data_IF_465190607191
#
_entry.id   IF_465190607191
#
_cell.length_a   1.000
_cell.length_b   1.000
_cell.length_c   1.000
_cell.angle_alpha   90.00
_cell.angle_beta   90.00
_cell.angle_gamma   90.00
#
_symmetry.space_group_name_H-M   'P 1'
#
loop_
_entity.id
_entity.type
_entity.pdbx_description
1 polymer ?
#
# COMPACT_ATOMS: atom_id res chain seq x y z
N UNK A 1 -15.92 19.08 -11.35
CA UNK A 1 -14.99 19.96 -9.83
C UNK A 1 -15.17 18.57 -8.49
N UNK A 2 -14.13 19.57 -7.61
CA UNK A 2 -14.86 19.08 -6.37
C UNK A 2 -14.89 20.91 -5.62
N UNK A 3 -15.66 20.36 -4.52
CA UNK A 3 -16.06 22.11 -3.94
C UNK A 3 -15.47 22.06 -2.15
N UNK A 4 -15.06 22.90 -1.64
CA UNK A 4 -14.21 22.55 -0.36
C UNK A 4 -15.08 23.15 0.31
N UNK A 5 -16.64 22.82 0.45
CA UNK A 5 -16.98 23.05 1.67
C UNK A 5 -19.17 22.84 1.01
N UNK A 6 -19.93 22.97 2.10
CA UNK A 6 -21.30 22.27 1.60
C UNK A 6 -21.72 23.93 1.63
N UNK A 7 -21.17 25.00 2.00
CA UNK A 7 -21.78 26.36 1.57
C UNK A 7 -21.58 26.82 0.27
N UNK A 8 -20.53 26.51 0.07
CA UNK A 8 -20.03 26.61 -1.45
C UNK A 8 -20.62 26.31 -2.41
N UNK A 9 -21.98 25.22 -2.40
CA UNK A 9 -23.07 24.52 -2.73
C UNK A 9 -23.91 25.57 -3.92
N UNK A 10 -24.37 27.07 -2.42
CA UNK A 10 -25.28 27.90 -2.72
C UNK A 10 -24.82 29.15 -2.80
N UNK A 11 -23.38 29.12 -3.10
CA UNK A 11 -23.02 30.31 -3.34
C UNK A 11 -21.75 30.46 -4.60
N UNK A 12 -21.83 29.09 -5.21
CA UNK A 12 -20.99 29.03 -6.65
C UNK A 12 -21.69 29.95 -7.58
N UNK A 13 -20.85 30.76 -8.54
CA UNK A 13 -21.43 31.38 -10.02
C UNK A 13 -20.76 30.90 -10.40
N UNK A 14 -21.49 31.23 -12.19
CA UNK A 14 -20.79 30.52 -12.96
C UNK A 14 -19.18 30.37 -13.42
N UNK A 15 -18.61 31.69 -12.79
CA UNK A 15 -17.36 32.03 -13.43
C UNK A 15 -16.37 31.17 -12.98
N UNK A 16 -17.01 30.96 -11.09
CA UNK A 16 -16.33 30.10 -10.41
C UNK A 16 -16.61 28.62 -10.82
N UNK A 17 -17.84 28.13 -11.31
CA UNK A 17 -17.85 26.75 -12.03
C UNK A 17 -17.01 26.41 -12.88
N UNK A 18 -17.21 27.29 -14.17
CA UNK A 18 -16.25 26.93 -15.46
C UNK A 18 -14.79 26.82 -14.88
N UNK A 19 -14.26 27.95 -14.16
CA UNK A 19 -12.83 27.48 -13.32
C UNK A 19 -12.41 26.26 -13.12
N UNK A 20 -12.89 25.89 -11.55
CA UNK A 20 -12.98 24.18 -11.20
C UNK A 20 -12.82 23.09 -12.21
N UNK A 21 -14.06 23.40 -13.17
CA UNK A 21 -14.44 22.38 -14.14
C UNK A 21 -12.72 22.16 -15.10
N UNK A 22 -12.02 23.31 -15.43
CA UNK A 22 -11.39 23.91 -15.91
C UNK A 22 -9.88 23.06 -15.45
N UNK A 23 -9.74 23.66 -13.86
CA UNK A 23 -8.68 23.23 -12.86
C UNK A 23 -8.99 21.57 -12.56
N UNK A 24 -9.57 21.16 -12.76
CA UNK A 24 -10.17 19.43 -12.40
C UNK A 24 -9.66 18.57 -13.79
N UNK A 25 -9.76 19.25 -14.92
CA UNK A 25 -9.58 18.81 -15.86
C UNK A 25 -8.59 18.48 -16.85
N UNK A 26 -7.18 20.00 -16.03
CA UNK A 26 -5.85 20.10 -16.28
C UNK A 26 -5.08 19.05 -15.15
N UNK A 27 -5.92 19.38 -13.96
CA UNK A 27 -5.16 18.86 -12.62
C UNK A 27 -5.30 16.94 -12.51
N UNK A 28 -5.74 16.47 -13.45
CA UNK A 28 -6.60 14.72 -13.42
C UNK A 28 -7.45 14.61 -12.31
N UNK A 29 -8.34 14.35 -13.20
CA UNK A 29 -9.67 14.06 -12.34
C UNK A 29 -9.64 13.21 -11.01
N UNK A 30 -10.77 13.18 -10.57
CA UNK A 30 -11.34 12.29 -9.27
C UNK A 30 -10.53 11.47 -8.54
N UNK A 31 -9.81 12.09 -8.04
CA UNK A 31 -8.72 11.35 -6.93
C UNK A 31 -7.86 12.54 -6.70
N UNK A 32 -7.07 13.25 -6.36
CA UNK A 32 -6.18 14.22 -5.81
C UNK A 32 -4.74 13.51 -5.51
N UNK A 33 -4.28 12.14 -5.91
CA UNK A 33 -3.18 11.83 -6.08
C UNK A 33 -2.35 11.91 -6.95
N UNK A 34 -1.05 12.74 -7.27
CA UNK A 34 0.07 12.46 -8.22
C UNK A 34 0.28 11.27 -8.59
N UNK A 35 -0.10 11.29 -10.36
CA UNK A 35 -0.04 10.30 -10.86
C UNK A 35 1.17 9.38 -10.63
N UNK A 36 1.38 8.05 -10.40
CA UNK A 36 2.28 7.67 -10.62
C UNK A 36 3.62 7.77 -11.04
N UNK A 37 4.68 7.81 -9.81
CA UNK A 37 5.98 8.36 -10.66
C UNK A 37 6.53 7.26 -11.26
N UNK A 38 6.72 7.51 -12.76
CA UNK A 38 7.53 6.63 -13.54
C UNK A 38 9.14 6.32 -13.35
N UNK A 39 9.23 5.28 -12.57
CA UNK A 39 10.34 4.51 -12.40
C UNK A 39 11.48 4.37 -13.65
N UNK A 40 10.83 3.70 -14.39
CA UNK A 40 11.81 3.19 -15.97
C UNK A 40 11.11 2.92 -16.59
N UNK A 41 11.36 3.08 -17.97
CA UNK A 41 11.11 2.82 -19.03
C UNK A 41 11.39 1.81 -19.98
N UNK A 42 10.60 0.56 -20.39
CA UNK A 42 11.60 -0.63 -20.49
C UNK A 42 11.50 -0.64 -22.44
N UNK A 43 10.72 0.43 -22.66
CA UNK A 43 10.85 0.08 -24.64
C UNK A 43 9.32 -0.14 -24.88
N UNK A 44 9.05 -0.86 -26.13
CA UNK A 44 8.02 -1.16 -26.51
C UNK A 44 6.99 -2.53 -26.05
N UNK A 45 6.23 -3.12 -26.02
CA UNK A 45 5.50 -4.17 -26.08
C UNK A 45 6.19 -5.56 -26.77
N UNK A 46 6.65 -6.52 -27.12
CA UNK A 46 7.18 -7.37 -28.23
C UNK A 46 6.11 -7.85 -28.93
N UNK A 47 5.23 -8.50 -28.66
CA UNK A 47 3.74 -8.93 -28.92
C UNK A 47 2.73 -8.06 -29.38
N UNK A 48 2.82 -7.28 -28.41
CA UNK A 48 1.41 -5.92 -27.89
C UNK A 48 1.48 -4.64 -28.66
N UNK A 49 2.65 -4.06 -28.85
CA UNK A 49 2.55 -2.72 -29.00
C UNK A 49 2.88 -1.54 -28.17
N UNK A 50 3.34 -0.44 -28.25
CA UNK A 50 2.78 0.43 -27.53
C UNK A 50 3.97 0.39 -26.04
N UNK A 51 4.25 1.14 -25.34
CA UNK A 51 5.20 1.54 -24.70
C UNK A 51 4.92 0.56 -22.94
N UNK A 52 5.77 -0.27 -22.37
CA UNK A 52 5.69 -0.58 -21.12
C UNK A 52 6.91 0.16 -20.13
N UNK A 53 6.28 0.54 -19.00
CA UNK A 53 6.89 1.11 -17.77
C UNK A 53 6.49 0.73 -16.07
N UNK A 54 7.53 0.79 -15.60
CA UNK A 54 7.54 0.71 -14.25
C UNK A 54 7.03 1.94 -13.41
N UNK A 55 5.97 2.09 -12.54
CA UNK A 55 5.72 3.07 -12.01
C UNK A 55 5.79 2.76 -10.43
N UNK A 56 5.73 4.13 -9.60
CA UNK A 56 5.16 3.85 -7.94
C UNK A 56 4.41 3.80 -8.34
N UNK A 57 3.41 3.02 -7.67
CA UNK A 57 1.83 2.92 -7.12
C UNK A 57 1.55 2.88 -5.89
N UNK A 58 -0.10 3.54 -5.84
CA UNK A 58 -0.22 3.23 -4.12
C UNK A 58 -0.24 1.54 -3.42
N UNK A 59 0.17 0.87 -4.43
CA UNK A 59 -0.42 -0.91 -3.77
C UNK A 59 1.73 -1.25 -4.07
N UNK A 60 2.48 -0.16 -4.52
CA UNK A 60 4.09 -0.52 -4.58
C UNK A 60 3.79 -0.83 -5.85
N UNK A 61 5.19 -0.84 -6.47
CA UNK A 61 5.74 -0.64 -7.71
C UNK A 61 5.13 -1.75 -8.63
N UNK A 62 4.48 -1.18 -10.01
CA UNK A 62 3.61 -2.04 -11.02
C UNK A 62 4.59 -1.22 -12.15
N UNK A 63 4.16 -2.62 -13.57
CA UNK A 63 4.25 -2.96 -14.47
C UNK A 63 3.13 -2.08 -15.46
N UNK A 64 2.95 -1.22 -15.83
CA UNK A 64 1.83 -0.61 -16.50
C UNK A 64 2.31 -0.42 -18.24
N UNK A 65 0.96 -1.50 -18.77
CA UNK A 65 1.34 -1.39 -20.57
C UNK A 65 -0.59 -0.75 -20.92
N UNK A 66 -0.18 0.21 -21.30
CA UNK A 66 -1.61 0.84 -21.65
C UNK A 66 -2.98 0.25 -20.74
N UNK A 67 -3.93 -0.48 -21.53
CA UNK A 67 -5.04 -0.59 -19.60
C UNK A 67 -4.38 -1.55 -18.86
N UNK A 68 -3.57 -1.96 -19.25
CA UNK A 68 -3.16 -3.67 -18.10
C UNK A 68 -2.13 -3.15 -17.29
N UNK A 69 -2.01 -3.12 -15.52
CA UNK A 69 -1.40 -3.08 -14.92
C UNK A 69 -1.23 -4.35 -13.94
N UNK A 70 0.61 -5.05 -14.12
CA UNK A 70 0.85 -6.01 -13.16
C UNK A 70 1.77 -5.18 -11.82
N UNK A 71 0.93 -5.66 -10.77
CA UNK A 71 2.04 -5.46 -9.17
C UNK A 71 3.30 -6.16 -9.32
N UNK A 72 4.39 -5.48 -9.21
CA UNK A 72 5.85 -6.48 -9.03
C UNK A 72 5.45 -7.28 -7.59
N UNK A 73 6.21 -8.61 -7.42
CA UNK A 73 6.34 -9.53 -6.59
C UNK A 73 6.96 -8.62 -5.24
N UNK A 74 6.67 -8.98 -4.49
CA UNK A 74 7.37 -8.41 -3.22
C UNK A 74 9.05 -8.54 -2.80
N UNK A 75 9.07 -7.61 -2.47
CA UNK A 75 10.90 -7.82 -2.15
C UNK A 75 11.81 -7.48 -3.38
N UNK A 76 11.17 -7.27 -5.03
CA UNK A 76 11.57 -6.79 -6.18
C UNK A 76 12.25 -5.80 -6.88
N UNK A 77 13.36 -5.06 -6.53
CA UNK A 77 13.58 -4.30 -6.98
C UNK A 77 12.84 -3.48 -8.12
N UNK A 78 12.21 -2.24 -8.33
CA UNK A 78 12.00 -1.98 -9.45
C UNK A 78 12.74 -1.24 -10.61
N UNK A 79 13.94 -1.18 -10.39
CA UNK A 79 14.89 -0.67 -11.44
C UNK A 79 15.41 -2.02 -11.90
N UNK A 80 15.66 -3.19 -11.65
CA UNK A 80 16.13 -4.23 -11.91
C UNK A 80 15.36 -5.24 -12.85
N UNK A 81 13.91 -4.64 -12.71
CA UNK A 81 12.89 -5.34 -13.67
C UNK A 81 13.65 -5.48 -15.04
N UNK A 82 13.46 -6.44 -15.76
CA UNK A 82 13.99 -6.63 -17.81
C UNK A 82 12.57 -6.93 -18.34
N UNK A 83 12.78 -6.49 -19.70
CA UNK A 83 11.47 -6.69 -20.36
C UNK A 83 11.02 -7.82 -20.25
N UNK A 84 11.25 -8.87 -20.62
CA UNK A 84 11.13 -10.28 -20.24
C UNK A 84 10.00 -10.47 -19.39
N UNK A 85 10.35 -9.76 -17.80
CA UNK A 85 10.04 -10.24 -16.51
C UNK A 85 8.87 -9.32 -16.74
N UNK A 86 8.62 -8.16 -16.83
CA UNK A 86 7.47 -7.42 -17.48
C UNK A 86 6.51 -7.99 -18.05
N UNK A 87 6.83 -8.75 -19.16
CA UNK A 87 5.85 -9.28 -20.32
C UNK A 87 5.17 -10.61 -19.80
N UNK A 88 5.81 -11.62 -19.04
CA UNK A 88 5.19 -12.38 -18.17
C UNK A 88 4.66 -11.94 -17.44
N UNK A 89 4.37 -10.89 -16.63
CA UNK A 89 3.76 -10.36 -15.37
C UNK A 89 2.39 -9.80 -15.97
N UNK A 90 2.60 -8.98 -17.10
CA UNK A 90 1.31 -8.43 -17.85
C UNK A 90 0.64 -9.40 -18.32
N UNK A 91 1.16 -10.64 -18.92
CA UNK A 91 0.28 -11.98 -19.58
C UNK A 91 -0.30 -12.54 -18.32
N UNK A 92 0.65 -12.82 -17.20
CA UNK A 92 -0.35 -13.31 -15.97
C UNK A 92 -1.35 -12.48 -15.84
N UNK A 93 -1.26 -11.49 -15.85
CA UNK A 93 -2.47 -10.05 -14.93
C UNK A 93 -3.72 -10.42 -15.87
N UNK A 94 -3.63 -10.21 -17.11
CA UNK A 94 -4.37 -10.06 -18.78
C UNK A 94 -4.76 -11.49 -18.57
N UNK A 95 -4.48 -12.80 -18.06
CA UNK A 95 -5.30 -13.97 -18.13
C UNK A 95 -6.10 -13.72 -16.54
N UNK A 96 -5.72 -13.38 -15.64
CA UNK A 96 -6.60 -13.76 -14.57
C UNK A 96 -7.37 -12.46 -14.09
N UNK A 97 -7.92 -11.73 -15.63
CA UNK A 97 -8.86 -10.95 -15.33
C UNK A 97 -8.92 -9.39 -14.03
N UNK A 98 -9.74 -8.58 -13.85
CA UNK A 98 -10.02 -7.49 -12.72
C UNK A 98 -9.52 -8.26 -11.76
N UNK A 99 -8.36 -8.38 -10.59
CA UNK A 99 -8.87 -8.89 -9.28
C UNK A 99 -9.65 -8.36 -8.94
N UNK A 100 -10.88 -9.51 -8.36
CA UNK A 100 -11.91 -8.51 -7.14
C UNK A 100 -10.98 -8.80 -6.00
N UNK A 101 -10.67 -7.67 -5.17
CA UNK A 101 -9.69 -7.37 -3.87
C UNK A 101 -9.68 -8.80 -3.33
N UNK A 102 -8.48 -8.80 -2.99
CA UNK A 102 -7.36 -9.89 -2.14
C UNK A 102 -8.00 -9.27 -0.76
N UNK A 103 -8.83 -9.81 -0.19
CA UNK A 103 -9.22 -9.58 1.23
C UNK A 103 -8.13 -9.70 1.61
N UNK A 104 -7.51 -9.05 2.80
CA UNK A 104 -6.35 -8.85 3.87
C UNK A 104 -6.42 -9.94 4.54
N UNK A 105 -5.97 -11.45 4.14
CA UNK A 105 -5.05 -12.29 4.72
C UNK A 105 -3.69 -11.77 5.43
N UNK A 106 -4.57 -10.67 6.57
CA UNK A 106 -4.02 -10.03 8.20
C UNK A 106 -2.79 -11.28 8.49
N UNK A 107 -1.53 -11.07 8.10
CA UNK A 107 -0.76 -12.27 8.41
C UNK A 107 -0.36 -11.95 10.06
N UNK A 108 -1.14 -12.47 10.55
CA UNK A 108 -1.09 -12.28 12.10
C UNK A 108 0.86 -12.78 12.43
N UNK A 109 1.48 -12.00 12.57
CA UNK A 109 2.94 -11.87 12.75
C UNK A 109 2.87 -13.10 14.57
N UNK A 110 2.99 -14.58 14.15
CA UNK A 110 3.23 -15.07 15.45
C UNK A 110 4.16 -14.57 16.57
N UNK A 111 3.52 -14.65 17.97
CA UNK A 111 4.32 -14.18 19.00
C UNK A 111 5.62 -15.17 18.79
N UNK A 112 6.78 -15.02 18.28
CA UNK A 112 7.91 -15.75 18.85
C UNK A 112 7.63 -16.10 20.47
N UNK A 113 7.39 -17.80 20.51
CA UNK A 113 7.44 -18.32 21.67
C UNK A 113 9.15 -18.32 22.29
N UNK A 114 9.21 -17.28 23.34
CA UNK A 114 10.00 -17.62 24.44
C UNK A 114 9.87 -19.25 25.29
N UNK A 115 10.28 -20.59 25.06
CA UNK A 115 10.54 -21.15 25.89
C UNK A 115 11.74 -21.40 25.79
N UNK A 116 12.33 -22.09 26.84
CA UNK A 116 12.44 -22.27 28.22
C UNK A 116 13.71 -22.52 28.64
N UNK A 117 13.96 -22.75 30.25
CA UNK A 117 13.83 -23.56 31.33
C UNK A 117 14.73 -22.59 32.74
N UNK A 118 14.29 -23.28 33.80
CA UNK A 118 13.70 -24.36 34.18
C UNK A 118 13.77 -23.80 35.98
N UNK A 119 12.71 -23.95 36.86
CA UNK A 119 12.67 -24.27 37.86
C UNK A 119 13.06 -24.42 39.28
N UNK A 120 12.40 -24.73 40.53
CA UNK A 120 11.50 -24.30 41.54
C UNK A 120 11.83 -24.49 42.56
N UNK A 121 10.96 -23.45 43.98
CA UNK A 121 10.32 -24.44 45.15
C UNK A 121 11.38 -24.47 46.30
N UNK A 122 11.17 -24.03 47.53
CA UNK A 122 11.41 -24.38 49.20
C UNK A 122 10.84 -23.16 49.63
N UNK A 123 9.60 -23.09 49.87
CA UNK A 123 9.13 -23.77 51.15
C UNK A 123 9.65 -23.33 52.66
N UNK A 124 9.63 -21.58 53.52
CA UNK A 124 8.81 -22.38 55.12
C UNK A 124 8.25 -21.39 55.24
N UNK A 125 7.03 -21.46 56.51
CA UNK A 125 5.98 -21.04 56.89
C UNK A 125 6.75 -20.74 59.00
N UNK A 126 6.17 -19.68 59.26
CA UNK A 126 5.67 -19.64 60.33
C UNK A 126 6.81 -18.15 61.47
N UNK A 127 6.51 -17.72 62.49
CA UNK A 127 5.08 -17.16 62.54
C UNK A 127 5.70 -15.53 63.74
N UNK A 128 4.14 -14.58 64.27
CA UNK A 128 4.53 -13.79 65.28
C UNK A 128 5.30 -13.97 66.54
N UNK A 129 5.24 -12.61 66.42
CA UNK A 129 5.61 -11.77 67.60
C UNK A 129 7.20 -11.78 68.80
N UNK A 130 7.72 -10.96 69.53
CA UNK A 130 7.20 -9.77 70.42
C UNK A 130 8.52 -8.56 70.07
N UNK A 131 8.06 -7.57 70.97
CA UNK A 131 8.77 -6.41 71.95
C UNK A 131 9.66 -5.61 71.36
N UNK A 132 9.37 -4.60 72.18
CA UNK A 132 9.93 -3.32 72.12
C UNK A 132 10.70 -3.51 73.33
N UNK A 133 11.91 -2.00 72.86
CA UNK A 133 12.69 -1.81 73.62
C UNK A 133 12.59 -0.66 74.70
N UNK A 134 12.59 -0.93 75.90
CA UNK A 134 12.85 -0.26 77.09
C UNK A 134 12.72 -0.49 78.63
N UNK A 135 14.12 -0.80 79.07
CA UNK A 135 14.05 -0.82 80.49
C UNK A 135 15.74 -1.85 80.45
#
# INVERSE_FOLDING_TARGET
ANLDSVEEVFSVGLNRAVTLIAEKRAGGGRGGRAAAKALKTLGEHPAGGGAVTVREGRYGPYVNHGKINATLPKGMDPESVTMETAVELLAARAARGPSKGRATRKATKAPAKKAALKTPAKKAAAPRQSAAKKG
#
